data_IF_805724707133
#
_entry.id   IF_805724707133
#
_cell.length_a   1.000
_cell.length_b   1.000
_cell.length_c   1.000
_cell.angle_alpha   90.00
_cell.angle_beta   90.00
_cell.angle_gamma   90.00
#
_symmetry.space_group_name_H-M   'P 1'
#
loop_
_entity.id
_entity.type
_entity.pdbx_description
1 polymer ?
#
# COMPACT_ATOMS: atom_id res chain seq x y z
N UNK A 1 -41.43 -33.18 47.48
CA UNK A 1 -40.06 -33.23 47.25
C UNK A 1 -40.13 -33.28 45.55
N UNK A 2 -40.86 -33.66 44.67
CA UNK A 2 -40.83 -33.23 42.72
C UNK A 2 -41.46 -31.90 42.83
N UNK A 3 -42.48 -31.38 43.74
CA UNK A 3 -43.15 -30.03 43.74
C UNK A 3 -41.78 -28.90 43.89
N UNK A 4 -40.99 -29.45 45.08
CA UNK A 4 -40.33 -28.00 46.16
C UNK A 4 -38.67 -27.99 44.64
N UNK A 5 -38.35 -29.31 44.08
CA UNK A 5 -37.62 -29.09 43.37
C UNK A 5 -38.07 -28.37 41.65
N UNK A 6 -38.96 -29.17 41.45
CA UNK A 6 -39.53 -27.56 40.08
C UNK A 6 -40.18 -26.32 40.04
N UNK A 7 -40.57 -26.08 41.48
CA UNK A 7 -40.07 -24.56 42.25
C UNK A 7 -38.96 -24.04 42.04
N UNK A 8 -37.90 -24.38 42.47
CA UNK A 8 -36.51 -23.81 42.75
C UNK A 8 -35.80 -23.83 41.06
N UNK A 9 -35.95 -24.63 40.32
CA UNK A 9 -35.59 -24.99 38.72
C UNK A 9 -35.95 -23.47 38.20
N UNK A 10 -37.47 -23.36 38.62
CA UNK A 10 -38.30 -22.16 37.84
C UNK A 10 -37.93 -20.90 38.00
N UNK A 11 -37.49 -20.72 39.34
CA UNK A 11 -36.99 -18.94 39.32
C UNK A 11 -35.35 -18.83 39.33
N UNK A 12 -34.98 -19.91 38.22
CA UNK A 12 -33.34 -19.57 38.35
C UNK A 12 -33.27 -18.34 37.48
N UNK A 13 -32.46 -17.26 38.04
CA UNK A 13 -32.31 -16.00 36.84
C UNK A 13 -31.50 -15.84 35.91
N UNK A 14 -31.10 -16.96 34.99
CA UNK A 14 -30.56 -17.25 34.14
C UNK A 14 -31.74 -18.61 33.26
N UNK A 15 -31.14 -18.15 31.70
CA UNK A 15 -31.81 -19.31 30.71
C UNK A 15 -31.03 -20.86 31.28
N UNK A 16 -32.13 -21.63 31.69
CA UNK A 16 -32.06 -23.22 32.06
C UNK A 16 -33.09 -24.01 31.71
N UNK A 17 -32.48 -25.03 31.18
CA UNK A 17 -33.17 -26.53 30.41
C UNK A 17 -32.84 -27.64 31.15
N UNK A 18 -33.69 -28.38 31.47
CA UNK A 18 -33.58 -29.73 31.65
C UNK A 18 -33.89 -30.51 30.59
N UNK A 19 -33.22 -31.43 29.83
CA UNK A 19 -33.59 -31.99 28.29
C UNK A 19 -33.33 -33.06 28.20
N UNK A 20 -33.98 -34.16 27.55
CA UNK A 20 -33.37 -35.34 27.80
C UNK A 20 -32.21 -36.16 26.42
N UNK A 21 -32.37 -37.21 26.17
CA UNK A 21 -31.10 -37.68 24.97
C UNK A 21 -31.75 -37.38 23.73
N UNK A 22 -33.08 -37.45 23.60
CA UNK A 22 -33.89 -36.51 21.90
C UNK A 22 -33.72 -34.84 22.27
N UNK A 23 -32.87 -34.52 23.15
CA UNK A 23 -33.14 -32.78 23.21
C UNK A 23 -34.51 -31.98 23.89
N UNK A 24 -35.91 -33.08 24.02
CA UNK A 24 -36.53 -32.06 24.28
C UNK A 24 -36.59 -31.82 25.49
N UNK A 25 -37.15 -30.97 26.07
CA UNK A 25 -37.42 -30.24 27.15
C UNK A 25 -38.12 -30.50 28.08
N UNK A 26 -37.53 -30.74 29.21
CA UNK A 26 -38.36 -31.38 30.37
C UNK A 26 -38.85 -30.80 31.55
N UNK A 27 -37.87 -29.51 31.52
CA UNK A 27 -38.14 -28.63 32.38
C UNK A 27 -37.34 -27.45 31.66
N UNK A 28 -37.72 -26.06 32.41
CA UNK A 28 -37.18 -24.82 32.21
C UNK A 28 -37.38 -24.07 33.63
N UNK A 29 -36.72 -22.74 33.08
CA UNK A 29 -36.77 -21.86 34.02
C UNK A 29 -37.85 -20.44 33.64
N UNK A 30 -38.07 -19.92 34.24
CA UNK A 30 -39.04 -18.47 33.94
C UNK A 30 -38.36 -17.92 32.60
N UNK A 31 -36.91 -17.22 33.31
CA UNK A 31 -36.05 -16.75 32.13
C UNK A 31 -35.97 -17.04 31.02
N UNK A 32 -35.92 -18.82 31.02
CA UNK A 32 -35.88 -19.08 29.84
C UNK A 32 -36.69 -18.96 28.60
N UNK A 33 -37.95 -18.82 29.46
CA UNK A 33 -39.56 -18.58 28.64
C UNK A 33 -39.82 -17.23 28.25
N UNK A 34 -39.24 -16.35 29.36
CA UNK A 34 -38.83 -15.14 28.60
C UNK A 34 -37.98 -14.31 27.44
N UNK A 35 -36.58 -15.15 27.72
CA UNK A 35 -35.63 -15.24 26.51
C UNK A 35 -36.03 -16.03 25.40
N UNK A 36 -36.69 -17.13 25.35
CA UNK A 36 -36.62 -17.85 24.11
C UNK A 36 -38.10 -18.24 23.76
N UNK A 37 -38.45 -18.16 22.65
CA UNK A 37 -40.12 -18.28 22.46
C UNK A 37 -40.20 -20.04 23.21
N UNK A 38 -41.31 -20.56 23.67
CA UNK A 38 -41.61 -21.54 23.98
C UNK A 38 -42.04 -23.05 23.58
N UNK A 39 -40.76 -23.57 23.69
CA UNK A 39 -40.51 -24.79 22.14
C UNK A 39 -40.77 -25.98 22.89
N UNK A 40 -40.77 -26.80 22.14
CA UNK A 40 -40.85 -28.19 22.72
C UNK A 40 -39.56 -29.22 22.75
N UNK A 41 -38.18 -28.52 21.74
CA UNK A 41 -37.21 -28.71 21.56
C UNK A 41 -36.63 -28.15 21.44
N UNK A 42 -35.21 -28.46 22.18
CA UNK A 42 -33.88 -27.44 22.37
C UNK A 42 -33.73 -26.81 20.92
N UNK A 43 -33.15 -28.19 20.13
CA UNK A 43 -32.92 -27.53 18.69
C UNK A 43 -33.99 -26.73 17.73
N UNK A 44 -34.93 -26.36 18.29
CA UNK A 44 -36.28 -25.27 17.68
C UNK A 44 -35.62 -23.80 18.07
N UNK A 45 -34.58 -24.13 18.99
CA UNK A 45 -34.46 -23.05 19.67
C UNK A 45 -32.43 -21.96 18.84
N UNK A 46 -32.13 -23.22 18.44
CA UNK A 46 -30.80 -23.18 18.04
C UNK A 46 -31.10 -22.83 16.67
N UNK A 47 -30.31 -22.00 16.04
CA UNK A 47 -30.39 -21.36 14.90
C UNK A 47 -29.86 -22.21 13.50
N UNK A 48 -30.30 -22.21 12.56
CA UNK A 48 -29.84 -23.17 11.71
C UNK A 48 -28.48 -23.88 11.35
N UNK A 49 -27.51 -22.68 11.08
CA UNK A 49 -26.34 -22.71 10.99
C UNK A 49 -25.29 -23.08 12.30
N UNK A 50 -26.15 -23.00 12.99
CA UNK A 50 -25.48 -23.95 14.84
C UNK A 50 -26.23 -25.45 14.85
N UNK A 51 -26.97 -25.66 14.30
CA UNK A 51 -27.72 -26.67 14.70
C UNK A 51 -26.92 -28.00 14.61
N UNK A 52 -25.93 -28.38 13.47
CA UNK A 52 -24.91 -29.21 13.73
C UNK A 52 -23.84 -29.47 14.35
N UNK A 53 -23.29 -28.10 14.24
CA UNK A 53 -22.56 -27.98 16.04
C UNK A 53 -22.90 -28.13 17.39
N UNK A 54 -24.09 -27.52 17.36
CA UNK A 54 -25.24 -27.80 18.98
C UNK A 54 -25.48 -30.03 19.19
N UNK A 55 -25.75 -30.76 17.76
CA UNK A 55 -26.26 -31.67 17.87
C UNK A 55 -24.51 -32.58 18.50
N UNK A 56 -23.48 -32.09 17.81
CA UNK A 56 -21.91 -32.83 17.79
C UNK A 56 -22.03 -32.59 19.56
N UNK A 57 -22.17 -31.07 19.81
CA UNK A 57 -22.44 -30.85 21.73
C UNK A 57 -22.61 -31.70 22.20
N UNK A 58 -23.97 -31.74 22.26
CA UNK A 58 -24.56 -32.09 23.09
C UNK A 58 -24.81 -33.83 23.49
N UNK A 59 -24.70 -34.49 22.20
CA UNK A 59 -24.38 -35.73 21.93
C UNK A 59 -23.02 -36.31 22.95
N UNK A 60 -21.97 -35.55 22.44
CA UNK A 60 -20.79 -36.29 23.04
C UNK A 60 -20.47 -36.88 24.50
N UNK A 61 -22.11 -36.48 25.13
CA UNK A 61 -22.45 -36.46 26.95
C UNK A 61 -21.20 -36.46 27.63
N UNK A 62 -19.80 -35.74 27.14
CA UNK A 62 -18.99 -35.43 27.83
C UNK A 62 -19.02 -34.76 29.49
N UNK A 63 -18.09 -34.91 30.86
CA UNK A 63 -19.19 -34.75 32.01
C UNK A 63 -19.17 -33.63 32.32
N UNK A 64 -18.87 -32.65 31.54
CA UNK A 64 -19.17 -30.73 31.22
C UNK A 64 -18.58 -30.25 29.98
N UNK A 65 -18.81 -29.51 29.37
CA UNK A 65 -18.85 -28.93 28.33
C UNK A 65 -19.16 -27.37 28.15
N UNK A 66 -18.82 -26.87 27.57
CA UNK A 66 -19.09 -25.06 27.06
C UNK A 66 -18.76 -25.10 25.49
N UNK A 67 -19.82 -24.29 24.82
CA UNK A 67 -19.81 -23.87 24.01
C UNK A 67 -20.46 -22.75 23.41
N UNK A 68 -20.33 -21.85 22.14
CA UNK A 68 -21.03 -20.98 21.68
C UNK A 68 -21.81 -21.43 20.57
N UNK A 69 -22.58 -20.66 21.18
CA UNK A 69 -24.23 -20.95 20.28
C UNK A 69 -24.84 -19.93 20.00
N UNK A 70 -25.47 -19.78 18.59
CA UNK A 70 -26.35 -18.90 17.99
C UNK A 70 -27.67 -19.34 18.40
N UNK A 71 -28.71 -18.76 19.00
CA UNK A 71 -29.85 -18.82 19.68
C UNK A 71 -31.15 -18.16 19.09
N UNK A 72 -32.11 -18.30 18.81
CA UNK A 72 -33.08 -17.40 18.34
C UNK A 72 -34.04 -16.76 20.08
N UNK A 73 -34.18 -15.65 19.74
CA UNK A 73 -34.76 -15.06 21.22
C UNK A 73 -35.75 -14.89 20.85
N UNK A 74 -36.89 -14.35 21.50
CA UNK A 74 -38.34 -13.56 20.91
C UNK A 74 -38.14 -12.19 21.12
N UNK A 75 -36.72 -11.63 20.85
CA UNK A 75 -36.70 -10.17 20.55
C UNK A 75 -35.14 -10.10 19.21
N UNK A 76 -34.83 -11.55 19.05
CA UNK A 76 -33.80 -11.68 17.98
C UNK A 76 -33.52 -12.95 17.61
N UNK A 77 -33.56 -12.68 16.06
CA UNK A 77 -33.32 -14.44 15.40
C UNK A 77 -31.83 -14.61 15.12
N UNK A 78 -31.07 -13.86 15.77
CA UNK A 78 -29.56 -14.08 15.95
C UNK A 78 -28.71 -13.10 17.64
N UNK A 79 -28.61 -14.29 18.28
CA UNK A 79 -28.26 -14.17 19.58
C UNK A 79 -27.16 -14.56 20.06
N UNK A 80 -25.96 -14.72 20.40
CA UNK A 80 -24.59 -15.15 20.69
C UNK A 80 -24.91 -15.70 22.41
N UNK A 81 -25.09 -16.83 22.80
CA UNK A 81 -25.13 -17.45 24.09
C UNK A 81 -23.98 -18.42 24.24
N UNK A 82 -22.92 -18.65 25.11
CA UNK A 82 -22.37 -19.33 25.97
C UNK A 82 -23.23 -20.29 26.50
N UNK A 83 -23.67 -21.61 25.67
CA UNK A 83 -24.01 -22.42 26.22
C UNK A 83 -22.97 -23.78 27.11
N UNK A 84 -23.66 -23.91 28.50
CA UNK A 84 -22.50 -25.53 29.16
C UNK A 84 -23.60 -26.32 29.34
N UNK A 85 -23.29 -27.36 29.31
CA UNK A 85 -24.39 -28.51 29.49
C UNK A 85 -23.74 -29.51 30.45
N UNK A 86 -24.25 -30.29 31.35
CA UNK A 86 -24.00 -31.59 31.87
C UNK A 86 -25.08 -32.48 32.57
N UNK A 87 -24.27 -33.60 31.99
CA UNK A 87 -25.36 -34.99 32.17
C UNK A 87 -25.00 -35.84 33.21
N UNK A 88 -26.50 -36.02 33.35
CA UNK A 88 -26.45 -36.74 34.66
C UNK A 88 -27.65 -37.59 34.06
N UNK A 89 -27.92 -38.99 34.71
CA UNK A 89 -28.81 -40.45 34.55
C UNK A 89 -29.83 -39.82 33.56
N UNK A 90 -29.43 -39.61 31.86
CA UNK A 90 -29.88 -39.69 31.18
C UNK A 90 -30.88 -38.00 30.62
N UNK A 91 -30.27 -37.22 31.84
CA UNK A 91 -30.66 -35.59 31.96
C UNK A 91 -29.62 -34.67 31.42
N UNK A 92 -29.84 -33.72 30.14
CA UNK A 92 -28.80 -33.13 30.29
C UNK A 92 -29.08 -31.61 30.52
N UNK A 93 -28.60 -31.00 31.88
CA UNK A 93 -28.62 -29.94 32.16
C UNK A 93 -27.76 -28.97 31.99
N UNK A 94 -28.99 -27.80 31.17
CA UNK A 94 -28.48 -26.54 29.91
C UNK A 94 -28.63 -25.35 30.74
N UNK A 95 -27.34 -24.62 30.58
CA UNK A 95 -27.31 -23.54 30.89
C UNK A 95 -27.17 -22.54 29.78
N UNK A 96 -27.59 -21.53 29.47
CA UNK A 96 -27.41 -20.37 28.54
C UNK A 96 -27.12 -18.89 28.45
N UNK A 97 -25.96 -18.42 28.11
CA UNK A 97 -25.76 -17.14 29.06
C UNK A 97 -25.39 -16.27 27.43
N UNK A 98 -26.40 -15.24 27.61
CA UNK A 98 -26.06 -14.55 26.58
C UNK A 98 -25.02 -13.33 26.22
N UNK A 99 -24.43 -13.46 25.37
CA UNK A 99 -23.10 -12.89 24.98
C UNK A 99 -22.66 -11.38 24.50
N UNK A 100 -24.15 -10.82 24.62
CA UNK A 100 -24.09 -9.33 23.94
C UNK A 100 -23.34 -8.18 24.09
N UNK A 101 -22.33 -8.35 25.44
CA UNK A 101 -21.42 -7.24 25.61
C UNK A 101 -20.17 -7.86 24.54
N UNK A 102 -20.03 -9.01 24.47
CA UNK A 102 -18.84 -9.22 23.78
C UNK A 102 -18.89 -9.02 22.46
N UNK A 103 -19.90 -9.13 21.52
CA UNK A 103 -20.30 -8.59 20.11
C UNK A 103 -20.68 -7.36 20.37
N UNK A 104 -20.84 -6.51 21.44
CA UNK A 104 -20.40 -4.85 21.21
C UNK A 104 -19.35 -4.73 21.09
N UNK A 105 -18.48 -5.14 22.28
CA UNK A 105 -17.10 -5.04 22.13
C UNK A 105 -16.12 -5.24 21.11
N UNK A 106 -16.66 -6.10 20.26
CA UNK A 106 -16.04 -6.79 18.75
C UNK A 106 -16.35 -5.52 17.89
N UNK A 107 -17.39 -5.28 17.93
CA UNK A 107 -18.54 -4.23 17.18
C UNK A 107 -17.41 -2.94 16.84
N UNK A 108 -17.33 -2.43 18.15
CA UNK A 108 -16.47 -0.99 18.98
C UNK A 108 -15.06 -1.32 18.37
N UNK A 109 -14.11 -2.62 18.65
CA UNK A 109 -13.03 -2.51 18.37
C UNK A 109 -12.93 -2.63 16.63
N UNK A 110 -13.66 -3.65 16.07
CA UNK A 110 -13.64 -3.08 14.36
C UNK A 110 -13.79 -2.21 14.04
N UNK A 111 -15.07 -1.11 14.37
CA UNK A 111 -14.80 0.03 14.22
C UNK A 111 -13.51 1.21 14.03
N UNK A 112 -13.50 1.09 15.22
CA UNK A 112 -12.06 1.78 15.55
C UNK A 112 -10.86 1.67 14.84
N UNK A 113 -11.21 0.18 14.54
CA UNK A 113 -9.16 -0.39 13.56
C UNK A 113 -10.01 -0.06 12.27
N UNK A 114 -11.20 0.40 11.85
CA UNK A 114 -11.17 0.66 10.55
C UNK A 114 -11.14 2.04 10.17
N UNK A 115 -11.08 2.96 11.65
CA UNK A 115 -10.85 4.50 11.57
C UNK A 115 -9.87 4.80 11.39
N UNK A 116 -9.12 3.76 12.40
CA UNK A 116 -7.33 3.70 12.30
C UNK A 116 -6.55 3.64 10.96
N UNK A 117 -7.34 2.40 10.23
CA UNK A 117 -6.66 2.25 9.13
C UNK A 117 -6.92 3.39 7.62
N UNK A 118 -8.00 3.72 7.84
CA UNK A 118 -8.44 4.83 6.84
C UNK A 118 -7.72 6.18 7.62
N UNK A 119 -7.21 6.74 8.17
CA UNK A 119 -6.51 7.98 9.10
C UNK A 119 -4.73 7.51 8.13
N UNK A 120 -4.47 6.13 9.09
CA UNK A 120 -2.84 6.14 8.21
C UNK A 120 -3.06 6.00 6.83
N UNK A 121 -4.06 5.35 6.14
CA UNK A 121 -3.86 5.22 4.35
C UNK A 121 -3.48 6.66 4.27
N UNK A 122 -4.33 7.07 4.14
CA UNK A 122 -4.87 8.75 3.96
C UNK A 122 -3.15 9.65 4.45
N UNK A 123 -2.32 9.32 5.72
CA UNK A 123 -1.53 9.88 5.92
C UNK A 123 -0.29 9.35 4.48
N UNK A 124 -0.33 8.04 4.48
CA UNK A 124 0.91 7.61 3.88
C UNK A 124 0.63 7.77 2.78
N UNK A 125 -1.15 8.10 1.48
CA UNK A 125 -0.99 8.41 0.57
C UNK A 125 -0.31 9.79 0.54
N UNK A 126 -0.70 10.93 1.03
CA UNK A 126 -0.21 12.19 1.12
C UNK A 126 1.41 12.15 1.35
N UNK A 127 1.78 11.37 2.40
CA UNK A 127 3.61 11.37 2.11
C UNK A 127 4.25 10.55 0.49
N UNK A 128 3.35 9.89 0.10
CA UNK A 128 3.49 9.46 -0.85
C UNK A 128 3.89 9.74 -2.44
N UNK A 129 2.17 11.17 -1.96
CA UNK A 129 2.62 12.30 -3.06
C UNK A 129 3.63 13.53 -3.08
N UNK A 130 3.73 13.39 -1.38
CA UNK A 130 4.84 14.92 -1.53
C UNK A 130 6.42 14.13 -1.88
N UNK A 131 6.46 13.22 -1.41
CA UNK A 131 8.12 12.16 -2.10
C UNK A 131 8.28 11.95 -3.76
N UNK A 132 6.73 12.12 -4.11
CA UNK A 132 6.74 11.73 -5.64
C UNK A 132 7.57 13.32 -6.19
N UNK A 133 6.80 14.38 -5.55
CA UNK A 133 7.05 15.93 -6.07
C UNK A 133 8.38 16.26 -6.05
N UNK A 134 8.82 15.31 -4.75
CA UNK A 134 10.51 16.27 -4.17
C UNK A 134 11.22 15.09 -4.83
N UNK A 135 11.17 14.03 -5.38
CA UNK A 135 12.07 13.23 -6.14
C UNK A 135 11.78 13.63 -7.62
N UNK A 136 10.66 14.33 -8.61
CA UNK A 136 10.39 14.95 -9.89
C UNK A 136 11.32 16.27 -9.75
N UNK A 137 11.10 16.98 -8.65
CA UNK A 137 12.08 18.58 -8.14
C UNK A 137 13.73 18.18 -8.37
N UNK A 138 13.86 17.03 -7.75
CA UNK A 138 15.25 16.89 -7.98
C UNK A 138 15.57 16.37 -9.20
N UNK A 139 14.80 15.23 -10.00
CA UNK A 139 15.58 15.23 -11.44
C UNK A 139 15.41 16.13 -12.55
N UNK A 140 14.43 17.48 -12.25
CA UNK A 140 14.88 18.36 -12.86
C UNK A 140 15.40 19.61 -12.61
N UNK A 141 16.18 19.76 -11.29
CA UNK A 141 16.85 20.37 -11.29
C UNK A 141 18.60 19.92 -11.48
N UNK A 142 18.46 18.46 -11.58
CA UNK A 142 19.86 17.61 -11.81
C UNK A 142 20.29 17.31 -13.05
N UNK A 143 19.07 18.24 -14.00
CA UNK A 143 19.96 18.35 -15.41
C UNK A 143 18.96 19.65 -16.20
N UNK A 144 19.50 20.96 -15.51
CA UNK A 144 19.00 22.00 -14.92
C UNK A 144 19.77 22.62 -16.98
N UNK A 145 19.76 23.44 -17.51
CA UNK A 145 20.03 24.18 -18.72
C UNK A 145 20.70 25.94 -18.03
N UNK A 146 22.28 25.58 -18.68
CA UNK A 146 22.77 27.00 -18.30
C UNK A 146 23.43 27.55 -19.44
N UNK A 147 23.30 28.73 -19.90
CA UNK A 147 23.61 29.73 -20.92
C UNK A 147 24.95 30.06 -20.58
N UNK A 148 25.66 29.58 -21.61
CA UNK A 148 27.09 30.05 -21.65
C UNK A 148 27.41 31.46 -22.03
N UNK A 149 26.55 31.41 -23.84
CA UNK A 149 26.87 32.32 -24.80
C UNK A 149 25.47 32.24 -25.27
N UNK A 150 25.36 33.19 -26.44
CA UNK A 150 24.61 33.54 -27.28
C UNK A 150 24.06 32.40 -28.31
N UNK A 151 25.10 31.17 -28.08
CA UNK A 151 24.82 30.10 -28.87
C UNK A 151 25.31 28.87 -28.49
N UNK A 152 25.66 28.61 -26.94
CA UNK A 152 26.22 27.74 -26.00
C UNK A 152 25.04 27.44 -25.11
N UNK A 153 25.27 26.19 -25.19
CA UNK A 153 24.46 25.62 -23.59
C UNK A 153 25.20 25.01 -22.81
N UNK A 154 25.16 24.93 -21.74
CA UNK A 154 25.67 23.73 -20.60
C UNK A 154 24.77 23.22 -19.91
N UNK A 155 24.42 21.73 -19.92
CA UNK A 155 23.58 20.90 -18.54
C UNK A 155 25.05 20.23 -17.75
N UNK A 156 24.79 20.31 -16.76
CA UNK A 156 25.81 19.82 -15.96
C UNK A 156 24.34 18.57 -15.65
N UNK A 157 24.71 17.20 -15.50
CA UNK A 157 24.09 15.85 -14.72
C UNK A 157 24.87 15.88 -13.90
N UNK A 158 23.71 15.84 -13.25
CA UNK A 158 23.97 15.22 -11.17
C UNK A 158 23.23 14.01 -10.90
N UNK A 159 24.08 13.20 -10.00
CA UNK A 159 23.02 11.85 -9.57
C UNK A 159 23.82 10.63 -10.24
N UNK A 160 22.58 9.93 -10.68
CA UNK A 160 22.21 8.72 -11.74
C UNK A 160 21.89 9.11 -12.74
N UNK A 161 22.77 8.80 -14.13
CA UNK A 161 22.20 9.03 -15.13
C UNK A 161 20.98 7.96 -15.69
N UNK A 162 19.15 7.87 -14.92
CA UNK A 162 18.74 7.03 -15.06
C UNK A 162 17.62 7.32 -16.32
N UNK A 163 16.59 6.38 -16.92
CA UNK A 163 15.94 6.90 -17.77
C UNK A 163 15.11 7.96 -17.67
N UNK A 164 14.62 7.95 -15.83
CA UNK A 164 13.77 8.83 -15.34
C UNK A 164 14.46 9.92 -15.35
N UNK A 165 15.28 10.51 -15.01
CA UNK A 165 16.21 11.99 -15.01
C UNK A 165 16.15 12.15 -16.62
N UNK A 166 16.55 11.41 -17.72
CA UNK A 166 16.32 11.81 -18.78
C UNK A 166 14.75 12.52 -19.25
N UNK A 167 14.16 11.57 -19.20
CA UNK A 167 12.38 11.54 -19.34
C UNK A 167 11.70 12.87 -18.81
N UNK A 168 12.40 13.15 -17.83
CA UNK A 168 11.41 14.25 -16.85
C UNK A 168 12.25 16.03 -17.88
N UNK A 169 13.57 15.80 -17.98
CA UNK A 169 14.22 16.85 -18.77
C UNK A 169 14.27 16.81 -20.08
N UNK A 170 13.99 15.86 -21.07
CA UNK A 170 13.87 15.33 -22.34
C UNK A 170 13.10 16.62 -22.99
N UNK A 171 11.90 16.80 -22.89
CA UNK A 171 11.10 18.07 -23.77
C UNK A 171 11.84 19.36 -23.16
N UNK A 172 12.23 19.68 -21.85
CA UNK A 172 12.57 20.86 -21.57
C UNK A 172 14.01 21.27 -21.80
N UNK A 173 14.81 20.58 -22.03
CA UNK A 173 16.20 20.60 -22.43
C UNK A 173 16.13 21.12 -24.31
N UNK A 174 15.10 20.11 -25.05
CA UNK A 174 14.71 20.21 -25.94
C UNK A 174 14.12 21.47 -26.57
N UNK A 175 13.32 22.09 -25.91
CA UNK A 175 12.30 23.24 -26.24
C UNK A 175 13.64 24.39 -25.94
N UNK A 176 14.29 24.49 -24.70
CA UNK A 176 15.28 25.62 -24.75
C UNK A 176 16.13 25.70 -25.61
N UNK A 177 16.54 24.73 -26.39
CA UNK A 177 17.54 24.48 -27.41
C UNK A 177 17.26 24.90 -28.26
N UNK A 178 15.87 24.61 -28.82
CA UNK A 178 15.41 25.25 -30.13
C UNK A 178 15.12 26.91 -29.88
N UNK A 179 14.50 27.23 -28.83
CA UNK A 179 13.48 28.64 -29.15
C UNK A 179 14.82 29.28 -28.31
N UNK A 180 16.03 28.81 -27.80
CA UNK A 180 17.02 30.25 -27.82
C UNK A 180 17.92 29.97 -28.65
N UNK A 181 17.44 29.17 -29.74
CA UNK A 181 18.57 28.99 -31.09
C UNK A 181 20.15 28.90 -30.86
N UNK A 182 20.33 28.21 -29.68
CA UNK A 182 21.58 27.14 -29.46
C UNK A 182 21.91 26.58 -30.80
N UNK A 183 23.31 26.49 -30.61
CA UNK A 183 24.09 25.65 -31.76
C UNK A 183 24.73 24.51 -31.09
N UNK A 184 25.14 24.68 -30.19
CA UNK A 184 25.86 23.92 -29.25
C UNK A 184 25.70 23.47 -27.68
N UNK A 185 24.88 22.20 -27.24
CA UNK A 185 25.03 22.14 -26.51
C UNK A 185 26.33 21.25 -25.35
N UNK A 186 26.60 21.31 -23.82
CA UNK A 186 27.75 20.79 -23.31
C UNK A 186 26.99 19.91 -22.14
N UNK A 187 26.94 18.54 -22.32
CA UNK A 187 26.64 17.74 -21.07
C UNK A 187 27.75 17.23 -20.09
N UNK A 188 27.82 17.83 -19.15
CA UNK A 188 28.73 17.53 -17.90
C UNK A 188 28.43 16.55 -17.40
N UNK A 189 29.31 15.57 -17.22
CA UNK A 189 29.35 14.05 -16.51
C UNK A 189 30.15 14.61 -14.91
N UNK A 190 30.82 15.66 -14.87
CA UNK A 190 32.14 15.31 -13.87
C UNK A 190 31.17 14.91 -12.49
N UNK A 191 29.81 15.09 -12.16
CA UNK A 191 28.91 15.11 -11.24
C UNK A 191 27.99 13.57 -11.16
N UNK A 192 28.06 12.67 -12.72
CA UNK A 192 27.87 11.39 -12.45
C UNK A 192 27.85 10.56 -11.74
N UNK A 193 27.35 9.70 -10.79
CA UNK A 193 28.05 8.65 -9.92
C UNK A 193 27.79 7.17 -11.06
N UNK A 194 26.79 6.93 -11.21
CA UNK A 194 26.27 5.51 -11.57
C UNK A 194 25.48 6.21 -13.00
N UNK A 195 26.09 4.87 -13.98
CA UNK A 195 25.38 4.82 -15.31
C UNK A 195 24.45 3.72 -15.45
N UNK A 196 23.29 3.77 -15.86
CA UNK A 196 22.15 2.61 -16.64
C UNK A 196 22.56 2.14 -18.18
N UNK A 197 22.26 1.26 -18.72
CA UNK A 197 22.11 0.86 -19.73
C UNK A 197 21.18 1.85 -20.55
N UNK A 198 19.93 1.63 -19.52
CA UNK A 198 18.71 2.54 -20.06
C UNK A 198 18.55 4.04 -20.15
N UNK A 199 19.85 4.35 -18.90
CA UNK A 199 19.59 6.11 -19.06
C UNK A 199 20.91 6.16 -20.03
N UNK A 200 22.06 4.74 -20.13
CA UNK A 200 22.44 5.84 -21.36
C UNK A 200 21.77 5.95 -23.23
N UNK A 201 20.61 4.48 -23.32
CA UNK A 201 19.67 4.77 -24.30
C UNK A 201 18.98 6.00 -24.35
N UNK A 202 18.28 6.18 -23.30
CA UNK A 202 17.36 7.63 -23.30
C UNK A 202 18.36 8.89 -23.45
N UNK A 203 19.52 8.85 -23.11
CA UNK A 203 20.66 9.99 -23.36
C UNK A 203 20.84 10.12 -24.31
N UNK A 204 21.10 8.47 -25.45
CA UNK A 204 21.46 9.02 -26.74
C UNK A 204 20.23 9.31 -27.70
N UNK A 205 18.55 9.07 -27.01
CA UNK A 205 17.67 9.45 -28.06
C UNK A 205 17.32 11.03 -27.65
N UNK A 206 17.51 12.07 -26.34
CA UNK A 206 17.79 12.79 -25.95
C UNK A 206 18.98 13.86 -27.07
N UNK A 207 20.06 13.33 -27.18
CA UNK A 207 20.95 13.83 -28.05
C UNK A 207 20.43 13.44 -29.41
N UNK A 208 19.72 12.23 -30.20
CA UNK A 208 19.15 12.58 -31.51
C UNK A 208 18.17 13.52 -31.42
N UNK A 209 17.37 13.75 -30.07
CA UNK A 209 16.45 14.96 -30.77
C UNK A 209 17.34 16.48 -30.61
N UNK A 210 18.44 16.56 -29.91
CA UNK A 210 18.52 17.57 -30.16
C UNK A 210 19.50 17.73 -31.57
N UNK A 211 20.04 16.73 -31.69
CA UNK A 211 20.70 17.03 -33.31
C UNK A 211 19.67 17.38 -34.53
N UNK A 212 18.53 16.82 -34.42
CA UNK A 212 17.50 16.90 -35.51
C UNK A 212 16.88 18.47 -35.24
N UNK A 213 16.67 18.94 -34.36
CA UNK A 213 16.53 20.77 -34.34
C UNK A 213 17.98 21.22 -34.31
N UNK A 214 19.41 20.97 -35.00
CA UNK A 214 20.25 21.40 -35.08
C UNK A 214 21.74 21.28 -34.46
N UNK A 215 20.79 21.39 -33.07
CA UNK A 215 22.21 21.42 -31.84
C UNK A 215 23.36 20.31 -32.05
N UNK A 216 24.72 20.70 -31.93
CA UNK A 216 25.40 19.46 -32.06
C UNK A 216 26.14 19.45 -30.34
N UNK A 217 25.80 18.38 -29.87
CA UNK A 217 25.65 18.04 -28.40
C UNK A 217 27.03 17.33 -28.07
N UNK A 218 27.78 17.81 -27.34
CA UNK A 218 28.94 17.61 -26.92
C UNK A 218 28.89 16.87 -24.77
N UNK A 219 30.24 15.66 -24.48
CA UNK A 219 29.67 15.09 -23.40
C UNK A 219 31.51 15.94 -22.88
N UNK A 220 31.15 16.45 -21.78
CA UNK A 220 32.83 16.38 -21.15
C UNK A 220 32.41 15.84 -19.94
N UNK A 221 33.33 15.76 -18.99
CA UNK A 221 33.82 15.51 -17.33
C UNK A 221 33.62 14.46 -17.47
N UNK A 222 33.59 13.23 -18.31
CA UNK A 222 33.80 11.93 -18.01
C UNK A 222 34.96 11.11 -17.65
N UNK A 223 34.28 10.28 -16.14
CA UNK A 223 35.34 9.44 -15.63
C UNK A 223 35.95 8.41 -16.75
N UNK A 224 37.15 7.40 -16.52
CA UNK A 224 37.65 6.76 -17.04
C UNK A 224 37.05 5.62 -16.99
N UNK A 225 35.86 5.43 -15.53
CA UNK A 225 35.00 3.87 -15.73
C UNK A 225 33.89 3.98 -16.71
N UNK A 226 33.20 5.36 -16.67
CA UNK A 226 31.99 5.84 -17.84
C UNK A 226 32.63 5.50 -19.12
N UNK A 227 33.97 6.19 -19.41
CA UNK A 227 34.30 6.37 -20.97
C UNK A 227 34.33 4.56 -21.52
N UNK A 228 35.03 3.52 -20.81
CA UNK A 228 34.65 2.25 -20.85
C UNK A 228 33.56 1.66 -20.84
N UNK A 229 32.53 2.21 -20.32
CA UNK A 229 31.26 1.83 -20.50
C UNK A 229 30.28 1.71 -21.38
N UNK A 230 30.69 3.34 -21.93
CA UNK A 230 29.97 4.18 -23.33
C UNK A 230 30.52 3.53 -24.18
N UNK A 231 32.03 3.10 -24.54
CA UNK A 231 32.79 2.61 -25.73
C UNK A 231 31.97 0.96 -26.16
N UNK A 232 31.60 0.49 -25.09
CA UNK A 232 31.11 -0.61 -25.28
C UNK A 232 29.43 -0.99 -26.02
N UNK A 233 28.54 0.68 -25.33
CA UNK A 233 27.18 0.86 -25.56
C UNK A 233 27.03 1.20 -26.78
N UNK A 234 27.67 2.24 -27.42
CA UNK A 234 27.49 2.80 -28.53
C UNK A 234 27.01 4.08 -28.48
N UNK A 235 27.62 4.95 -27.89
CA UNK A 235 26.72 6.51 -28.31
C UNK A 235 26.72 6.52 -29.75
N UNK A 236 25.78 7.64 -29.78
CA UNK A 236 25.61 7.95 -31.34
C UNK A 236 26.16 8.62 -32.62
N UNK A 237 26.63 8.41 -33.46
CA UNK A 237 28.07 9.13 -34.13
C UNK A 237 28.43 10.55 -34.25
N UNK A 238 27.17 10.91 -33.97
CA UNK A 238 27.46 12.32 -33.74
C UNK A 238 27.18 12.98 -32.05
N UNK A 239 27.61 12.27 -31.90
CA UNK A 239 28.41 12.99 -29.99
C UNK A 239 29.43 13.13 -29.61
N UNK A 240 30.46 14.27 -29.44
CA UNK A 240 31.34 14.57 -29.61
C UNK A 240 31.93 14.72 -28.32
N UNK A 241 33.15 13.84 -27.65
CA UNK A 241 33.45 13.74 -26.30
C UNK A 241 34.88 15.09 -26.52
N UNK A 242 34.67 15.53 -25.35
CA UNK A 242 35.94 16.36 -24.80
C UNK A 242 36.37 16.53 -23.24
N UNK A 243 37.79 16.87 -22.69
CA UNK A 243 38.17 16.62 -22.07
C UNK A 243 37.58 17.72 -20.34
N UNK A 244 37.68 18.63 -21.02
CA UNK A 244 36.91 19.87 -19.64
C UNK A 244 36.30 20.89 -20.54
N UNK A 245 36.01 21.69 -19.75
CA UNK A 245 35.71 23.09 -20.14
C UNK A 245 36.06 24.35 -20.74
N UNK A 246 37.32 24.51 -20.64
CA UNK A 246 38.69 25.24 -21.30
C UNK A 246 38.39 24.73 -23.10
N UNK A 247 38.23 23.31 -23.17
CA UNK A 247 38.40 23.28 -24.76
C UNK A 247 36.89 24.03 -25.05
N UNK A 248 35.86 24.44 -24.66
CA UNK A 248 34.90 24.89 -24.58
C UNK A 248 35.29 26.54 -25.65
N UNK A 249 35.44 27.36 -25.01
CA UNK A 249 36.13 28.58 -24.59
C UNK A 249 37.00 28.52 -26.37
N UNK A 250 37.62 27.69 -26.43
CA UNK A 250 38.64 27.75 -28.14
C UNK A 250 37.25 27.20 -28.97
N UNK A 251 36.42 26.66 -29.10
CA UNK A 251 35.36 26.18 -29.88
C UNK A 251 34.52 26.71 -30.04
N UNK A 252 33.62 27.61 -28.77
CA UNK A 252 33.41 29.15 -29.17
C UNK A 252 33.71 30.10 -30.08
N UNK A 253 35.40 30.29 -29.75
CA UNK A 253 36.09 31.07 -30.50
C UNK A 253 36.01 30.89 -31.82
N UNK A 254 36.19 29.47 -32.35
CA UNK A 254 36.42 29.00 -33.85
C UNK A 254 34.96 29.42 -34.61
N UNK A 255 33.95 29.43 -33.87
CA UNK A 255 32.75 28.81 -34.92
C UNK A 255 32.38 30.99 -34.53
N UNK A 256 32.91 31.76 -33.44
CA UNK A 256 32.41 33.21 -33.87
C UNK A 256 33.03 34.04 -33.63
N UNK A 257 33.97 34.05 -34.84
CA UNK A 257 35.41 34.69 -35.20
C UNK A 257 35.25 36.60 -34.91
N UNK A 258 34.16 36.89 -35.12
CA UNK A 258 33.78 38.41 -34.80
C UNK A 258 34.08 38.87 -32.78
N UNK A 259 34.35 37.70 -31.93
CA UNK A 259 34.08 37.85 -30.89
C UNK A 259 35.50 38.21 -30.20
N UNK A 260 36.36 37.44 -31.15
CA UNK A 260 38.06 37.64 -30.70
C UNK A 260 38.40 39.35 -30.98
N UNK A 261 37.61 40.20 -31.35
CA UNK A 261 38.21 41.63 -31.33
C UNK A 261 38.06 42.94 -29.81
N UNK A 262 37.18 41.94 -29.31
CA UNK A 262 35.94 42.59 -28.06
C UNK A 262 37.01 42.30 -26.56
N UNK A 263 38.05 40.93 -26.81
CA UNK A 263 38.69 40.95 -25.72
C UNK A 263 40.52 41.11 -25.69
N UNK A 264 40.76 42.40 -26.30
CA UNK A 264 41.78 42.52 -26.50
C UNK A 264 42.09 44.39 -26.52
N UNK A 265 40.88 44.66 -25.64
CA UNK A 265 41.16 46.02 -25.02
C UNK A 265 40.95 46.08 -23.63
#
# INVERSE_FOLDING_TARGET
>A
MIDEYQSKIKHMPIPYFEIDEEMNILAQSDKSVETFCNKGNFLDIVDLESREKALIFLISKKRQQEIELVLQTAHSPYSLFSCSIHWNEGIGYLVCIEQTDKLKNLESKIEKQCKRLAETNFELLEQKEQLEQSFKRILELSAHFIKLSESVGLVPLTGELNPELIRENHLTLTNIAHDGKFTMVFFDFSSVGKLTSEGIESFSQLIHSLNLVGVICYVIGLKPEHAVYLKNKGLNKKTYFMRNLDEIIQVDLEYNPQKNSIMLH
#
